data_IF_943474434566
#
_entry.id   IF_943474434566
#
_cell.length_a   1.000
_cell.length_b   1.000
_cell.length_c   1.000
_cell.angle_alpha   90.00
_cell.angle_beta   90.00
_cell.angle_gamma   90.00
#
_symmetry.space_group_name_H-M   'P 1'
#
loop_
_entity.id
_entity.type
_entity.pdbx_description
1 polymer ?
#
# COMPACT_ATOMS: atom_id res chain seq x y z
N UNK A 1 62.53 -51.64 3.89
CA UNK A 1 63.06 -50.37 3.30
C UNK A 1 61.27 -50.13 2.60
N UNK A 2 60.60 -49.37 2.77
CA UNK A 2 59.46 -49.52 1.63
C UNK A 2 58.90 -48.40 1.51
N UNK A 3 58.91 -48.01 0.11
CA UNK A 3 58.81 -46.41 -0.68
C UNK A 3 57.86 -45.70 -0.22
N UNK A 4 57.43 -44.29 0.68
CA UNK A 4 56.79 -43.70 0.74
C UNK A 4 56.90 -43.01 -0.49
N UNK A 5 55.69 -42.38 -1.03
CA UNK A 5 55.38 -41.47 -2.35
C UNK A 5 53.65 -41.50 -2.09
N UNK A 6 53.21 -40.58 -1.79
CA UNK A 6 51.75 -40.28 -1.93
C UNK A 6 51.38 -39.25 -2.50
N UNK A 7 51.15 -38.72 -3.38
CA UNK A 7 51.13 -37.33 -3.67
C UNK A 7 49.63 -36.88 -3.08
N UNK A 8 49.81 -35.96 -2.78
CA UNK A 8 48.54 -34.76 -2.07
C UNK A 8 47.58 -34.99 -3.33
N UNK A 9 46.30 -34.72 -3.44
CA UNK A 9 45.31 -34.53 -3.72
C UNK A 9 44.88 -32.60 -3.75
N UNK A 10 45.32 -32.14 -5.02
CA UNK A 10 44.94 -30.78 -5.10
C UNK A 10 43.66 -30.69 -5.46
N UNK A 11 42.78 -30.01 -4.66
CA UNK A 11 41.80 -29.43 -4.75
C UNK A 11 41.61 -28.27 -5.97
N UNK A 12 41.76 -28.65 -7.11
CA UNK A 12 41.60 -27.41 -8.60
C UNK A 12 39.78 -26.56 -8.39
N UNK A 13 39.78 -25.55 -7.50
CA UNK A 13 38.27 -24.97 -7.80
C UNK A 13 38.41 -24.21 -9.18
N UNK A 14 37.82 -24.93 -10.00
CA UNK A 14 37.48 -24.40 -11.19
C UNK A 14 36.21 -23.26 -11.61
N UNK A 15 37.16 -22.21 -11.62
CA UNK A 15 36.84 -20.40 -11.60
C UNK A 15 35.66 -20.03 -12.65
N UNK A 16 35.39 -21.18 -13.27
CA UNK A 16 35.16 -20.98 -14.71
C UNK A 16 33.42 -20.79 -15.15
N UNK A 17 32.74 -21.21 -13.71
CA UNK A 17 31.19 -21.04 -13.60
C UNK A 17 30.54 -19.77 -13.05
N UNK A 18 31.60 -18.39 -12.72
CA UNK A 18 30.63 -17.59 -12.53
C UNK A 18 29.98 -16.50 -13.85
N UNK A 19 28.66 -16.80 -13.73
CA UNK A 19 27.80 -16.27 -15.16
C UNK A 19 27.72 -14.46 -14.47
N UNK A 20 28.35 -14.14 -15.38
CA UNK A 20 28.47 -12.63 -15.52
C UNK A 20 27.22 -11.73 -15.03
N UNK A 21 27.69 -11.25 -13.78
CA UNK A 21 26.68 -10.86 -12.96
C UNK A 21 25.63 -9.73 -14.39
N UNK A 22 24.03 -9.86 -14.19
CA UNK A 22 23.62 -9.54 -15.14
C UNK A 22 23.46 -7.78 -14.76
N UNK A 23 23.63 -6.60 -15.57
CA UNK A 23 23.41 -5.26 -15.52
C UNK A 23 22.53 -4.82 -14.61
N UNK A 24 22.44 -4.75 -13.03
CA UNK A 24 21.34 -4.05 -12.36
C UNK A 24 21.56 -2.63 -13.37
N UNK A 25 19.92 -2.89 -14.00
CA UNK A 25 19.38 -2.09 -13.96
C UNK A 25 18.99 -1.15 -12.83
N UNK A 26 19.78 0.61 -13.41
CA UNK A 26 19.87 1.84 -12.47
C UNK A 26 18.76 2.33 -12.41
N UNK A 27 18.43 3.50 -11.98
CA UNK A 27 17.75 4.99 -11.97
C UNK A 27 18.57 5.64 -11.01
N UNK A 28 18.35 7.26 -11.50
CA UNK A 28 18.97 7.92 -10.20
C UNK A 28 17.69 8.98 -8.99
N UNK A 29 17.79 9.11 -8.48
CA UNK A 29 17.08 9.92 -7.78
C UNK A 29 17.61 11.21 -6.89
N UNK A 30 16.94 12.21 -7.54
CA UNK A 30 17.13 13.25 -6.82
C UNK A 30 16.56 13.82 -5.27
N UNK A 31 16.97 13.71 -4.62
CA UNK A 31 16.85 14.26 -3.46
C UNK A 31 16.33 15.74 -2.50
N UNK A 32 15.56 16.07 -1.74
CA UNK A 32 15.40 17.47 -1.62
C UNK A 32 16.86 18.54 -1.65
N UNK A 33 17.79 17.65 -0.65
CA UNK A 33 18.90 18.58 -0.79
C UNK A 33 20.11 18.59 -1.85
N UNK A 34 19.59 18.16 -3.00
CA UNK A 34 19.94 18.19 -4.46
C UNK A 34 20.91 16.81 -4.75
N UNK A 35 21.04 16.39 -3.47
CA UNK A 35 21.86 15.04 -3.75
C UNK A 35 21.25 14.20 -4.76
N UNK A 36 21.74 13.54 -5.42
CA UNK A 36 21.30 12.80 -6.90
C UNK A 36 21.92 11.18 -6.38
N UNK A 37 21.26 10.55 -6.41
CA UNK A 37 21.60 8.70 -5.80
C UNK A 37 21.39 7.70 -6.80
N UNK A 38 22.18 6.62 -7.21
CA UNK A 38 21.70 5.11 -7.62
C UNK A 38 21.03 4.54 -7.32
N UNK A 39 20.37 3.88 -7.16
CA UNK A 39 19.32 2.50 -6.85
C UNK A 39 19.05 1.40 -7.83
N UNK A 40 19.17 0.35 -7.97
CA UNK A 40 18.39 -0.39 -8.37
C UNK A 40 17.10 -0.36 -9.33
N UNK A 41 16.81 -0.59 -9.89
CA UNK A 41 15.20 -0.28 -10.57
C UNK A 41 14.59 -1.17 -9.62
N UNK A 42 13.71 -1.07 -9.63
CA UNK A 42 12.54 -1.47 -8.97
C UNK A 42 12.21 -1.39 -7.55
N UNK A 43 13.29 -0.14 -6.85
CA UNK A 43 13.22 -0.50 -5.42
C UNK A 43 12.15 0.22 -4.84
N UNK A 44 11.97 0.41 -3.60
CA UNK A 44 10.73 1.23 -3.08
C UNK A 44 10.82 2.06 -2.33
N UNK A 45 9.59 2.99 -2.16
CA UNK A 45 10.52 3.93 -1.51
C UNK A 45 11.10 4.22 0.12
N UNK A 46 9.89 2.89 0.58
CA UNK A 46 10.01 2.25 1.98
C UNK A 46 11.29 1.84 2.05
N UNK A 47 11.98 0.65 1.12
CA UNK A 47 13.58 0.56 1.32
C UNK A 47 14.66 1.39 1.46
N UNK A 48 14.36 2.68 0.35
CA UNK A 48 15.05 4.09 0.43
C UNK A 48 15.12 4.41 1.92
N UNK A 49 13.99 4.76 2.37
CA UNK A 49 13.66 5.45 3.45
C UNK A 49 14.25 4.58 4.58
N UNK A 50 14.69 3.01 4.95
CA UNK A 50 14.87 2.14 5.43
C UNK A 50 16.36 2.31 5.58
N UNK A 51 16.77 2.57 4.15
CA UNK A 51 18.50 2.63 4.04
C UNK A 51 18.61 3.73 4.59
N UNK A 52 17.98 4.64 4.71
CA UNK A 52 18.67 5.80 5.09
C UNK A 52 18.82 6.29 6.70
N UNK A 53 17.38 6.08 7.37
CA UNK A 53 17.57 5.68 8.42
C UNK A 53 16.03 4.47 9.05
N UNK A 54 16.31 4.37 10.43
CA UNK A 54 14.64 3.62 10.98
C UNK A 54 14.19 4.34 10.90
N UNK A 55 14.51 5.89 11.86
CA UNK A 55 13.41 7.00 12.17
C UNK A 55 12.66 7.49 11.08
N UNK A 56 13.61 7.62 9.87
CA UNK A 56 12.74 8.06 8.77
C UNK A 56 11.63 7.01 8.33
N UNK A 57 12.15 5.89 7.90
CA UNK A 57 10.99 4.56 7.71
C UNK A 57 9.81 4.95 8.59
N UNK A 58 10.20 5.13 10.13
CA UNK A 58 8.71 4.87 10.94
C UNK A 58 7.64 6.06 10.67
N UNK A 59 8.32 7.17 10.15
CA UNK A 59 7.30 8.44 10.08
C UNK A 59 7.00 8.52 9.29
N UNK A 60 7.62 8.22 7.90
CA UNK A 60 6.78 8.43 6.41
C UNK A 60 5.98 7.49 6.57
N UNK A 61 5.15 7.86 5.74
CA UNK A 61 3.54 7.42 5.33
C UNK A 61 3.51 6.72 3.62
N UNK A 62 3.87 8.01 2.98
CA UNK A 62 4.51 8.13 1.43
C UNK A 62 5.39 8.57 0.95
N UNK A 63 5.50 8.66 -0.43
CA UNK A 63 6.76 9.12 -0.86
C UNK A 63 6.03 10.07 -2.30
N UNK A 64 6.72 11.30 -2.44
CA UNK A 64 6.48 11.71 -3.86
C UNK A 64 7.36 11.68 -4.58
N UNK A 65 7.52 11.65 -6.29
CA UNK A 65 8.15 11.22 -7.29
C UNK A 65 7.44 12.30 -8.11
N UNK A 66 8.45 13.28 -8.46
CA UNK A 66 8.16 14.46 -9.00
C UNK A 66 7.13 15.19 -8.72
N UNK A 67 6.95 15.39 -7.13
CA UNK A 67 5.57 16.25 -6.90
C UNK A 67 4.39 15.30 -6.41
N UNK A 68 4.13 14.17 -7.06
CA UNK A 68 3.20 13.51 -6.97
C UNK A 68 3.22 12.21 -5.93
N UNK A 69 2.30 12.49 -5.41
CA UNK A 69 2.02 11.88 -4.13
C UNK A 69 2.12 10.14 -4.39
N UNK A 70 2.57 9.22 -4.26
CA UNK A 70 2.46 7.59 -4.57
C UNK A 70 2.49 6.60 -3.38
N UNK A 71 2.40 5.35 -3.61
CA UNK A 71 2.28 4.89 -2.83
C UNK A 71 4.05 4.70 -2.05
N UNK A 72 4.35 4.34 -0.61
CA UNK A 72 5.48 4.24 -0.55
C UNK A 72 6.23 2.69 -0.39
N UNK A 73 5.12 1.84 -0.76
CA UNK A 73 5.66 0.57 -1.55
C UNK A 73 5.27 0.28 -2.72
N UNK A 74 5.48 1.57 -3.82
CA UNK A 74 5.37 1.31 -5.25
C UNK A 74 6.89 0.95 -5.31
N UNK A 75 7.45 0.00 -6.80
CA UNK A 75 8.38 0.19 -7.41
C UNK A 75 8.61 1.54 -8.10
N UNK A 76 10.13 2.03 -7.79
CA UNK A 76 10.47 3.39 -8.69
C UNK A 76 10.96 2.85 -9.87
N UNK A 77 10.67 2.96 -11.26
CA UNK A 77 11.06 2.27 -12.56
C UNK A 77 11.86 3.25 -13.16
N UNK A 78 12.41 4.71 -12.85
CA UNK A 78 12.27 5.70 -14.04
C UNK A 78 13.43 6.73 -12.60
N UNK A 79 14.17 7.28 -13.48
CA UNK A 79 14.91 8.46 -13.03
C UNK A 79 13.75 10.16 -12.68
N UNK A 80 13.61 10.30 -10.93
CA UNK A 80 12.92 11.13 -10.52
C UNK A 80 13.37 12.33 -8.92
N UNK A 81 12.18 12.61 -9.47
CA UNK A 81 12.91 13.57 -7.80
C UNK A 81 12.09 13.28 -6.61
N UNK A 82 12.78 12.87 -5.47
CA UNK A 82 11.95 11.90 -4.44
C UNK A 82 11.69 12.90 -3.01
N UNK A 83 10.90 12.48 -2.49
CA UNK A 83 10.25 13.69 -1.45
C UNK A 83 9.81 12.18 -0.42
N UNK A 84 9.91 12.26 0.87
CA UNK A 84 9.53 11.33 1.90
C UNK A 84 8.58 12.27 2.87
N UNK A 85 7.25 11.94 2.51
CA UNK A 85 6.09 12.40 2.91
C UNK A 85 5.58 12.11 4.43
N UNK A 86 5.96 12.72 5.35
CA UNK A 86 5.64 12.51 6.81
C UNK A 86 4.18 12.87 7.07
N UNK A 87 3.64 12.34 8.42
CA UNK A 87 2.88 12.39 9.05
C UNK A 87 2.33 13.91 9.08
N UNK A 88 3.14 14.90 9.43
CA UNK A 88 3.25 16.53 9.73
C UNK A 88 3.23 17.09 8.80
N UNK A 89 3.50 16.22 7.15
CA UNK A 89 3.14 17.11 6.06
C UNK A 89 1.82 17.19 5.75
N UNK A 90 1.33 18.26 5.19
CA UNK A 90 -0.40 18.58 4.94
C UNK A 90 -0.89 17.58 3.77
N UNK A 91 0.30 16.83 2.86
CA UNK A 91 -0.45 16.04 2.07
C UNK A 91 -0.48 14.77 3.12
N UNK A 92 0.12 14.29 4.19
CA UNK A 92 -0.35 13.12 5.18
C UNK A 92 -1.82 13.16 5.42
N UNK A 93 -2.35 14.23 5.67
CA UNK A 93 -3.56 14.31 6.07
C UNK A 93 -4.84 13.92 5.44
N UNK A 94 -4.54 13.73 3.96
CA UNK A 94 -5.63 13.71 3.09
C UNK A 94 -5.54 11.96 3.07
N UNK A 95 -4.37 11.39 2.80
CA UNK A 95 -4.11 10.41 3.04
C UNK A 95 -4.92 9.63 3.93
N UNK A 96 -4.68 10.20 5.62
CA UNK A 96 -4.85 9.56 6.73
C UNK A 96 -6.71 9.84 6.92
N UNK A 97 -6.90 10.78 6.04
CA UNK A 97 -8.54 10.52 5.97
C UNK A 97 -9.26 9.49 5.04
N UNK A 98 -8.41 9.32 3.81
CA UNK A 98 -8.83 8.69 2.87
C UNK A 98 -8.85 6.66 3.12
N UNK A 99 -7.34 6.94 4.01
CA UNK A 99 -7.11 5.28 5.15
C UNK A 99 -8.43 5.32 5.93
N UNK A 100 -8.63 5.81 6.85
CA UNK A 100 -9.88 6.20 7.80
C UNK A 100 -10.96 5.76 7.13
N UNK A 101 -11.63 6.22 6.42
CA UNK A 101 -12.28 5.89 5.09
C UNK A 101 -12.84 4.11 4.81
N UNK A 102 -11.51 3.83 4.40
CA UNK A 102 -10.86 1.98 4.12
C UNK A 102 -10.99 1.88 5.43
N UNK A 103 -10.33 2.27 6.49
CA UNK A 103 -10.85 1.45 7.73
C UNK A 103 -12.08 1.34 8.28
N UNK A 104 -12.78 2.20 8.44
CA UNK A 104 -14.31 2.18 8.45
C UNK A 104 -14.82 1.23 7.67
N UNK A 105 -14.80 1.74 6.24
CA UNK A 105 -15.78 0.73 5.35
C UNK A 105 -15.34 -1.07 6.08
N UNK A 106 -13.90 -1.53 6.65
CA UNK A 106 -13.83 -2.75 7.20
C UNK A 106 -14.72 -3.14 8.15
N UNK A 107 -14.59 -1.59 9.25
CA UNK A 107 -14.83 -2.45 10.22
C UNK A 107 -16.67 -2.16 9.92
N UNK A 108 -17.46 -1.91 9.37
CA UNK A 108 -18.70 -2.04 9.05
C UNK A 108 -19.06 -2.98 8.35
N UNK A 109 -18.59 -3.92 7.19
CA UNK A 109 -18.52 -5.05 7.04
C UNK A 109 -17.89 -6.23 7.94
N UNK A 110 -17.13 -6.09 8.73
CA UNK A 110 -16.37 -6.76 10.12
C UNK A 110 -18.07 -7.06 10.68
N UNK A 111 -18.54 -5.83 11.32
CA UNK A 111 -19.90 -5.46 12.03
C UNK A 111 -21.33 -6.45 11.38
N UNK A 112 -21.07 -5.61 10.44
CA UNK A 112 -22.57 -6.28 9.69
C UNK A 112 -22.41 -6.95 8.63
N UNK A 113 -21.96 -8.44 8.33
CA UNK A 113 -21.23 -8.61 7.05
C UNK A 113 -22.96 -8.84 6.00
N UNK A 114 -22.56 -8.68 5.00
CA UNK A 114 -23.77 -8.73 3.33
C UNK A 114 -23.97 -6.87 3.61
N UNK A 115 -23.40 -5.91 4.14
CA UNK A 115 -22.98 -5.03 4.28
C UNK A 115 -22.32 -4.00 2.66
N UNK A 116 -23.11 -3.75 1.70
CA UNK A 116 -22.56 -3.27 0.26
C UNK A 116 -21.81 -1.83 0.92
N UNK A 117 -20.19 -1.90 0.20
CA UNK A 117 -19.84 -0.10 0.19
C UNK A 117 -19.93 -0.10 -1.00
N UNK A 118 -20.11 1.09 -0.73
CA UNK A 118 -20.00 1.75 -2.22
C UNK A 118 -18.90 2.82 -2.70
N UNK A 119 -18.76 4.16 -1.99
CA UNK A 119 -17.28 4.88 -2.27
C UNK A 119 -17.02 5.57 -1.22
N UNK A 120 -15.79 6.10 -0.38
CA UNK A 120 -15.27 6.73 0.43
C UNK A 120 -14.80 7.65 0.56
N UNK A 121 -14.93 8.92 -0.15
CA UNK A 121 -14.60 10.20 -0.34
C UNK A 121 -13.74 11.28 0.76
N UNK A 122 -13.09 11.35 0.24
CA UNK A 122 -12.25 12.70 1.37
C UNK A 122 -12.88 14.00 0.89
N UNK A 123 -13.64 14.83 2.26
CA UNK A 123 -13.82 15.95 2.29
C UNK A 123 -13.13 17.07 3.24
N UNK A 124 -13.23 18.16 2.80
CA UNK A 124 -12.35 18.96 3.64
C UNK A 124 -12.23 19.36 4.82
N UNK A 125 -13.44 18.68 5.46
CA UNK A 125 -13.36 18.94 6.89
C UNK A 125 -13.49 17.51 7.87
N UNK A 126 -13.40 16.17 6.93
CA UNK A 126 -12.87 14.77 7.28
C UNK A 126 -13.28 13.86 6.22
N UNK A 127 -14.36 12.48 6.21
CA UNK A 127 -14.04 11.73 5.30
C UNK A 127 -15.41 11.19 5.47
N UNK A 128 -16.44 10.47 4.62
CA UNK A 128 -17.37 9.53 4.82
C UNK A 128 -17.11 8.39 3.89
N UNK A 129 -18.30 7.39 4.22
CA UNK A 129 -18.54 5.94 3.28
C UNK A 129 -19.87 5.69 3.37
N UNK A 130 -20.19 5.67 1.84
CA UNK A 130 -21.75 5.66 1.64
C UNK A 130 -21.78 3.55 2.08
N UNK A 131 -22.82 3.42 2.57
CA UNK A 131 -23.13 2.12 2.25
C UNK A 131 -24.57 2.00 1.72
N UNK A 132 -24.63 0.58 1.90
CA UNK A 132 -26.19 -0.19 1.52
C UNK A 132 -26.52 -1.05 2.11
N UNK A 133 -27.47 -1.02 3.31
CA UNK A 133 -27.86 -1.81 4.07
C UNK A 133 -29.75 -1.99 4.31
N UNK A 134 -30.25 -2.87 4.74
CA UNK A 134 -31.36 -2.87 5.00
C UNK A 134 -31.87 -2.03 6.52
N UNK A 135 -31.24 -2.41 7.28
CA UNK A 135 -31.07 -1.31 8.59
C UNK A 135 -30.45 -0.07 8.67
N UNK A 136 -30.74 0.95 8.98
CA UNK A 136 -30.07 2.20 8.48
C UNK A 136 -29.18 2.33 10.16
N UNK A 137 -27.86 3.08 9.93
CA UNK A 137 -27.42 2.90 11.43
C UNK A 137 -27.55 4.07 12.38
N UNK A 138 -27.50 3.50 13.49
CA UNK A 138 -27.92 4.63 14.76
C UNK A 138 -26.80 5.08 15.29
N UNK A 139 -26.98 6.67 15.85
CA UNK A 139 -26.16 7.02 17.00
C UNK A 139 -25.29 5.83 18.10
N UNK A 140 -25.93 4.91 18.55
CA UNK A 140 -25.62 3.91 19.42
C UNK A 140 -24.39 3.14 18.56
N UNK A 141 -24.80 2.80 17.09
CA UNK A 141 -23.78 2.39 16.15
C UNK A 141 -22.65 2.56 16.63
N UNK A 142 -22.20 4.21 16.36
CA UNK A 142 -20.88 4.47 16.59
C UNK A 142 -19.54 3.93 17.27
N UNK A 143 -19.94 4.00 18.74
CA UNK A 143 -18.63 3.43 19.87
C UNK A 143 -18.49 2.05 18.92
N UNK A 144 -19.30 1.06 18.67
CA UNK A 144 -19.25 -0.19 18.36
C UNK A 144 -18.05 -0.20 16.94
N UNK A 145 -18.48 0.67 15.92
CA UNK A 145 -17.84 1.08 14.67
C UNK A 145 -16.45 1.47 14.70
N UNK A 146 -16.39 2.72 15.76
CA UNK A 146 -14.84 2.88 16.18
C UNK A 146 -13.99 2.32 17.21
N UNK A 147 -15.13 1.27 18.29
CA UNK A 147 -14.24 0.09 18.69
C UNK A 147 -13.17 -0.42 17.65
N UNK A 148 -14.03 -0.94 16.54
CA UNK A 148 -13.32 -2.09 15.17
C UNK A 148 -12.20 -1.31 14.38
N UNK A 149 -12.46 0.32 14.20
CA UNK A 149 -11.75 0.48 13.75
C UNK A 149 -10.07 0.95 14.39
N UNK A 150 -10.62 1.08 15.58
CA UNK A 150 -9.29 1.02 16.51
C UNK A 150 -8.69 -0.34 16.28
N UNK A 151 -9.33 -1.20 16.77
CA UNK A 151 -8.89 -3.03 16.37
C UNK A 151 -8.04 -3.33 15.39
N UNK A 152 -8.65 -2.42 13.98
CA UNK A 152 -8.00 -2.60 12.27
C UNK A 152 -7.08 -1.71 12.48
N UNK A 153 -6.95 -0.98 13.05
CA UNK A 153 -5.91 -0.20 13.37
C UNK A 153 -4.10 -0.28 14.12
N UNK A 154 -4.92 -0.72 15.17
CA UNK A 154 -3.89 -1.54 16.15
C UNK A 154 -3.10 -3.01 15.03
N UNK A 155 -3.87 -3.69 13.99
CA UNK A 155 -3.18 -4.73 13.66
C UNK A 155 -1.97 -4.16 13.03
N UNK A 156 -2.03 -3.39 12.40
CA UNK A 156 -0.88 -2.14 11.41
C UNK A 156 -0.52 -3.72 9.71
N UNK A 157 -1.43 -3.56 9.26
CA UNK A 157 -1.59 -4.42 8.41
C UNK A 157 -0.65 -3.29 7.24
N UNK A 158 -0.21 -4.17 6.27
CA UNK A 158 -0.18 -3.13 5.23
C UNK A 158 -0.53 -2.99 4.38
N UNK A 159 -1.00 -1.82 3.55
CA UNK A 159 -1.75 -1.81 2.34
C UNK A 159 -0.86 -1.83 1.63
N UNK A 160 -1.38 -3.09 0.02
CA UNK A 160 -0.50 -3.71 -0.83
C UNK A 160 -1.83 -3.58 -1.93
N UNK A 161 -1.34 -3.29 -3.12
CA UNK A 161 -2.16 -3.21 -4.26
C UNK A 161 -2.18 -4.74 -5.57
N UNK A 162 -3.09 -5.25 -5.86
CA UNK A 162 -3.22 -5.39 -7.55
C UNK A 162 -3.43 -4.87 -8.44
N UNK A 163 -3.79 -4.64 -9.38
CA UNK A 163 -4.27 -4.40 -10.83
C UNK A 163 -5.27 -5.80 -11.41
N UNK A 164 -5.81 -5.77 -11.32
CA UNK A 164 -7.20 -6.53 -12.11
C UNK A 164 -7.94 -5.97 -13.43
N UNK A 165 -7.92 -7.58 -14.29
CA UNK A 165 -8.53 -6.97 -15.46
C UNK A 165 -10.02 -6.68 -14.80
N UNK A 166 -10.68 -5.99 -15.58
CA UNK A 166 -12.79 -5.61 -15.53
C UNK A 166 -13.17 -6.91 -15.52
N UNK A 167 -12.86 -7.84 -16.15
CA UNK A 167 -13.69 -9.02 -15.97
C UNK A 167 -13.54 -9.59 -14.69
N UNK A 168 -12.66 -9.99 -13.85
CA UNK A 168 -11.86 -10.49 -12.68
C UNK A 168 -12.52 -9.87 -12.11
N UNK A 169 -12.52 -8.64 -11.98
CA UNK A 169 -12.77 -7.72 -11.10
C UNK A 169 -14.62 -7.78 -10.88
N UNK A 170 -15.60 -7.65 -12.09
CA UNK A 170 -16.75 -7.66 -12.06
C UNK A 170 -16.91 -9.12 -11.43
N UNK A 171 -16.41 -10.14 -11.88
CA UNK A 171 -16.55 -11.37 -11.13
C UNK A 171 -16.87 -11.29 -9.45
N UNK A 172 -15.34 -11.16 -9.23
CA UNK A 172 -15.15 -11.13 -7.66
C UNK A 172 -16.27 -10.36 -7.10
N UNK A 173 -16.42 -8.76 -7.23
CA UNK A 173 -17.52 -8.43 -6.82
C UNK A 173 -19.04 -8.52 -6.67
N UNK A 174 -19.09 -9.11 -7.71
CA UNK A 174 -20.52 -10.21 -7.81
C UNK A 174 -20.33 -11.07 -6.97
N UNK A 175 -19.92 -12.25 -6.93
CA UNK A 175 -19.48 -13.21 -6.23
C UNK A 175 -19.65 -12.70 -4.61
N UNK A 176 -18.83 -11.55 -3.97
CA UNK A 176 -19.29 -10.97 -2.51
C UNK A 176 -20.61 -10.21 -2.50
N UNK A 177 -21.72 -9.85 -3.72
CA UNK A 177 -22.68 -9.25 -3.57
C UNK A 177 -22.59 -8.22 -3.44
N UNK A 178 -21.30 -7.48 -4.07
CA UNK A 178 -21.09 -5.92 -3.65
C UNK A 178 -21.39 -5.07 -4.82
N UNK A 179 -22.98 -5.13 -5.62
CA UNK A 179 -23.63 -4.72 -6.98
C UNK A 179 -22.80 -3.40 -6.87
N UNK A 180 -23.21 -2.22 -6.57
CA UNK A 180 -22.70 -1.10 -6.57
C UNK A 180 -21.09 -1.04 -6.81
N UNK A 181 -19.83 -2.08 -6.16
CA UNK A 181 -18.91 -2.19 -6.82
C UNK A 181 -18.70 -2.80 -8.36
N UNK A 182 -19.54 -3.59 -8.78
CA UNK A 182 -19.67 -4.03 -10.22
C UNK A 182 -19.46 -2.21 -11.10
N UNK A 183 -20.93 -1.60 -10.87
CA UNK A 183 -21.26 -0.23 -11.30
C UNK A 183 -20.57 0.58 -11.67
N UNK A 184 -19.56 0.80 -10.31
CA UNK A 184 -18.12 1.50 -10.03
C UNK A 184 -17.34 0.97 -11.12
N UNK A 185 -16.80 -0.22 -11.95
CA UNK A 185 -15.57 -0.74 -12.52
C UNK A 185 -16.56 -0.37 -14.15
N UNK A 186 -17.57 -0.32 -14.39
CA UNK A 186 -18.35 -0.28 -15.35
C UNK A 186 -18.18 1.07 -16.12
N UNK A 187 -18.09 2.06 -14.71
CA UNK A 187 -18.14 3.97 -15.31
C UNK A 187 -16.42 3.77 -15.23
N UNK A 188 -15.50 3.32 -14.92
CA UNK A 188 -13.99 3.28 -15.18
C UNK A 188 -13.61 2.99 -16.76
N UNK A 189 -13.03 4.09 -17.43
CA UNK A 189 -12.57 4.57 -18.79
C UNK A 189 -11.81 2.96 -18.88
N UNK A 190 -11.95 2.87 -20.07
CA UNK A 190 -11.83 1.39 -20.56
C UNK A 190 -10.14 1.22 -20.45
N UNK A 191 -9.10 2.16 -21.07
CA UNK A 191 -8.10 2.33 -20.68
C UNK A 191 -7.31 2.53 -18.81
N UNK A 192 -7.83 2.58 -18.49
CA UNK A 192 -7.64 3.32 -16.73
C UNK A 192 -7.66 1.89 -16.06
N UNK A 193 -6.34 1.79 -15.76
CA UNK A 193 -6.16 0.27 -14.48
C UNK A 193 -6.98 0.20 -13.52
N UNK A 194 -7.10 -1.18 -13.18
CA UNK A 194 -8.48 -0.91 -12.51
C UNK A 194 -7.57 -1.74 -10.96
N UNK A 195 -7.43 -0.84 -9.97
CA UNK A 195 -6.44 -0.97 -8.84
C UNK A 195 -7.52 -1.99 -7.41
N UNK A 196 -6.92 -2.69 -6.76
CA UNK A 196 -7.64 -3.45 -6.16
C UNK A 196 -6.22 -3.29 -4.37
N UNK A 197 -6.81 -2.40 -3.77
CA UNK A 197 -5.86 -2.43 -2.37
C UNK A 197 -6.62 -3.32 -1.30
N UNK A 198 -5.71 -4.02 -0.82
CA UNK A 198 -6.23 -4.97 0.62
C UNK A 198 -4.95 -3.59 2.14
N UNK A 199 -5.63 -4.10 2.22
CA UNK A 199 -5.04 -4.27 4.01
C UNK A 199 -5.89 -5.38 5.22
N UNK A 200 -4.70 -6.11 4.97
CA UNK A 200 -4.46 -7.66 5.60
C UNK A 200 -5.91 -8.66 4.61
N UNK A 201 -6.41 -9.09 5.09
CA UNK A 201 -7.83 -10.12 4.37
C UNK A 201 -8.90 -9.55 3.25
N UNK A 202 -8.77 -7.96 3.86
CA UNK A 202 -9.85 -7.38 3.24
C UNK A 202 -9.76 -6.39 2.50
N UNK A 203 -10.34 -6.33 1.29
CA UNK A 203 -9.93 -5.24 0.23
C UNK A 203 -10.83 -4.40 -0.60
N UNK A 204 -10.85 -3.65 -1.43
CA UNK A 204 -11.58 -2.32 -2.01
C UNK A 204 -11.46 -1.99 -3.43
N UNK A 205 -11.93 -2.01 -4.50
CA UNK A 205 -11.83 -1.06 -5.44
C UNK A 205 -11.32 0.49 -4.86
N UNK A 206 -10.07 1.08 -5.34
CA UNK A 206 -10.18 1.96 -5.15
C UNK A 206 -8.71 2.58 -6.05
N UNK A 207 -8.63 4.04 -6.27
CA UNK A 207 -7.27 4.63 -7.44
C UNK A 207 -6.38 4.69 -6.45
N UNK A 208 -5.85 4.54 -4.95
CA UNK A 208 -5.36 5.49 -3.82
C UNK A 208 -4.76 6.53 -4.53
N UNK A 209 -3.46 7.07 -4.13
CA UNK A 209 -2.63 5.92 -3.28
C UNK A 209 -2.92 6.16 -1.89
N UNK A 210 -2.53 5.22 -0.55
CA UNK A 210 -2.21 4.56 0.49
C UNK A 210 -1.39 4.94 1.03
N UNK A 211 -1.00 4.94 2.59
CA UNK A 211 -0.46 4.93 3.48
C UNK A 211 0.43 3.60 3.60
N UNK A 212 1.62 3.46 4.27
CA UNK A 212 2.23 1.99 3.88
C UNK A 212 1.66 0.93 4.91
N UNK A 213 0.82 1.40 5.99
CA UNK A 213 -0.02 0.39 6.75
C UNK A 213 -1.14 0.43 7.57
N UNK A 214 -2.08 0.37 8.01
CA UNK A 214 -3.47 0.68 8.54
C UNK A 214 -2.76 1.47 9.79
N UNK A 215 -1.57 1.00 10.42
CA UNK A 215 -1.53 1.83 11.99
C UNK A 215 -0.82 2.89 11.47
N UNK A 216 -1.20 3.37 10.38
CA UNK A 216 -0.69 5.16 10.32
C UNK A 216 -1.48 5.83 10.20
N UNK A 217 -2.91 5.36 10.05
CA UNK A 217 -4.21 6.12 10.40
C UNK A 217 -3.74 6.82 11.97
N UNK A 218 -3.65 5.76 12.59
CA UNK A 218 -3.90 6.56 13.81
C UNK A 218 -5.51 6.32 14.99
N UNK A 219 -5.48 6.84 15.90
CA UNK A 219 -6.65 7.42 16.77
C UNK A 219 -6.91 8.62 16.72
N UNK A 220 -6.88 9.26 15.81
CA UNK A 220 -7.54 10.61 15.88
C UNK A 220 -8.28 11.18 14.82
N UNK A 221 -9.43 10.41 15.34
CA UNK A 221 -10.88 10.38 14.51
C UNK A 221 -12.37 10.22 15.58
N UNK A 222 -13.36 10.81 14.96
CA UNK A 222 -14.87 10.66 15.71
C UNK A 222 -15.56 9.68 14.49
N UNK A 223 -16.43 9.60 14.80
CA UNK A 223 -17.88 9.72 13.85
C UNK A 223 -19.09 10.71 14.30
N UNK A 224 -19.36 10.90 13.14
CA UNK A 224 -20.02 12.66 14.00
C UNK A 224 -21.77 11.93 13.65
N UNK A 225 -21.66 11.72 12.35
CA UNK A 225 -23.22 11.15 12.02
C UNK A 225 -23.13 10.39 10.46
#
# INVERSE_FOLDING_TARGET
MPDQNTPASGFQYSLTNLKPAEPVNKIALTFPDGARREFPKDITGLEIAKGISPSLAKRTVAMALDGVVADLNDPISHDAKIEFVNRDDPRALELIRHDAAHVLAEAVQALWPGTQVTIGPVIENGFYYDFFRNEPFTPEDFAAIEKKMREIIARDKPFTKEVWSREKTKQVFRDKGEAFKVELVDAIPGDEPIKIYYQGDWFDLCRGPHMSSTGKVGNAFKLMK
#
